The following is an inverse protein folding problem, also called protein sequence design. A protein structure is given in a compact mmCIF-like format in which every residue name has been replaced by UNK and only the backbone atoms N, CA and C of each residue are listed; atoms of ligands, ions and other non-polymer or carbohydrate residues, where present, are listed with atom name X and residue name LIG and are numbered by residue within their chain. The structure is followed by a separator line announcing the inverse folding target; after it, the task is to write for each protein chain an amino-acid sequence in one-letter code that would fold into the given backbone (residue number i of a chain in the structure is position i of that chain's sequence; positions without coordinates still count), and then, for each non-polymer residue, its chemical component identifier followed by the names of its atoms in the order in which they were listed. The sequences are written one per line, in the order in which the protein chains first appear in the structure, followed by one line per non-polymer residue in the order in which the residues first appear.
data_IF_209954074641
#
_entry.id   IF_209954074641
#
_cell.length_a   1.000
_cell.length_b   1.000
_cell.length_c   1.000
_cell.angle_alpha   90.00
_cell.angle_beta   90.00
_cell.angle_gamma   90.00
#
_symmetry.space_group_name_H-M   'P 1'
#
loop_
_entity.id
_entity.type
_entity.pdbx_description
1 polymer ?
#
# COMPACT_ATOMS: atom_id res chain seq x y z
N UNK A 1 -9.67 6.71 7.43
CA UNK A 1 -8.92 6.02 7.86
C UNK A 1 -9.39 5.37 9.77
N UNK A 2 -8.90 4.15 9.71
CA UNK A 2 -9.09 3.63 11.24
C UNK A 2 -8.55 4.95 12.04
N UNK A 3 -9.55 5.09 13.23
CA UNK A 3 -8.83 6.04 14.20
C UNK A 3 -8.83 4.75 15.54
N UNK A 4 -8.75 3.59 15.27
CA UNK A 4 -8.31 3.08 16.49
C UNK A 4 -7.11 2.33 16.94
N UNK A 5 -6.60 2.18 18.06
CA UNK A 5 -5.40 2.01 18.40
C UNK A 5 -5.14 0.86 18.24
N UNK A 6 -3.86 0.45 17.47
CA UNK A 6 -3.15 -1.12 17.47
C UNK A 6 -3.74 -2.23 18.66
N UNK A 7 -4.34 -3.10 17.79
CA UNK A 7 -4.24 -4.57 18.74
C UNK A 7 -2.98 -4.78 19.41
N UNK A 8 -2.58 -5.25 20.35
CA UNK A 8 -1.16 -5.95 20.73
C UNK A 8 -0.87 -6.93 21.00
N UNK A 9 0.06 -7.72 21.82
CA UNK A 9 -0.07 -8.66 22.52
C UNK A 9 -1.15 -8.98 23.68
N UNK A 10 -1.95 -9.81 24.01
CA UNK A 10 -3.14 -9.81 25.35
C UNK A 10 -4.03 -8.75 25.05
N UNK A 11 -4.50 -7.96 23.76
CA UNK A 11 -6.09 -7.59 23.40
C UNK A 11 -6.36 -8.87 23.29
N UNK A 12 -8.23 -8.32 23.44
CA UNK A 12 -9.05 -9.27 22.85
C UNK A 12 -9.20 -9.65 21.50
N UNK A 13 -9.53 -10.89 21.13
CA UNK A 13 -9.84 -10.83 19.71
C UNK A 13 -10.88 -9.96 19.07
N UNK A 14 -10.99 -9.35 18.15
CA UNK A 14 -12.42 -8.66 17.72
C UNK A 14 -13.31 -10.20 17.60
N UNK A 15 -14.77 -9.68 17.26
CA UNK A 15 -16.15 -10.35 17.20
C UNK A 15 -15.56 -10.68 15.20
N UNK A 16 -16.69 -11.39 15.06
CA UNK A 16 -17.13 -12.33 14.22
C UNK A 16 -17.23 -10.75 13.24
N UNK A 17 -16.66 -11.34 11.90
CA UNK A 17 -16.87 -9.86 10.92
C UNK A 17 -18.09 -9.78 10.71
N UNK A 18 -18.62 -8.77 10.31
CA UNK A 18 -20.45 -8.78 10.26
C UNK A 18 -20.47 -9.16 9.14
N UNK A 19 -21.78 -9.53 8.42
CA UNK A 19 -22.40 -9.92 7.14
C UNK A 19 -22.35 -8.74 6.19
N UNK A 20 -22.10 -8.72 4.88
CA UNK A 20 -21.53 -7.74 4.39
C UNK A 20 -20.42 -7.15 4.52
N UNK A 21 -19.69 -7.12 5.48
CA UNK A 21 -18.53 -6.91 5.37
C UNK A 21 -17.34 -7.46 5.46
N UNK A 22 -15.91 -6.71 4.99
CA UNK A 22 -14.83 -7.68 4.79
C UNK A 22 -13.92 -6.82 5.58
N UNK A 23 -13.37 -8.02 6.93
CA UNK A 23 -12.26 -7.03 7.41
C UNK A 23 -10.32 -6.89 7.55
N UNK A 24 -10.11 -5.94 7.24
CA UNK A 24 -8.69 -5.74 6.98
C UNK A 24 -8.03 -5.52 8.09
N UNK A 25 -7.07 -6.58 8.47
CA UNK A 25 -5.73 -6.43 9.68
C UNK A 25 -4.76 -5.54 8.76
N UNK A 26 -4.71 -4.72 9.22
CA UNK A 26 -3.64 -3.50 9.05
C UNK A 26 -2.90 -2.85 9.49
N UNK A 27 -1.92 -2.00 9.05
CA UNK A 27 -1.01 -0.85 10.21
C UNK A 27 -1.19 0.06 9.23
N UNK A 28 -1.79 1.09 10.00
CA UNK A 28 -1.70 2.83 9.66
C UNK A 28 -0.80 2.96 8.62
N UNK A 29 0.65 2.84 8.99
CA UNK A 29 1.77 3.36 8.11
C UNK A 29 2.15 2.18 7.36
N UNK A 30 2.05 1.04 7.24
CA UNK A 30 2.50 0.07 6.47
C UNK A 30 2.18 0.11 4.69
N UNK A 31 3.21 0.44 3.92
CA UNK A 31 2.53 0.44 2.58
C UNK A 31 2.15 -0.36 1.90
N UNK A 32 2.53 -1.76 2.22
CA UNK A 32 1.48 -3.00 1.94
C UNK A 32 0.11 -3.47 2.11
N UNK A 33 -0.17 -2.87 3.10
CA UNK A 33 -1.87 -2.51 3.67
C UNK A 33 -1.99 -1.24 3.12
N UNK A 34 -1.54 -0.37 2.50
CA UNK A 34 -2.06 1.06 1.91
C UNK A 34 -3.05 0.46 0.83
N UNK A 35 -1.96 -0.34 -0.09
CA UNK A 35 -2.62 -1.26 -1.60
C UNK A 35 -4.14 -1.86 -0.94
N UNK A 36 -4.08 -2.56 -0.33
CA UNK A 36 -5.79 -2.70 0.13
C UNK A 36 -6.40 -1.65 0.55
N UNK A 37 -5.76 -0.75 1.73
CA UNK A 37 -7.02 0.57 2.15
C UNK A 37 -7.29 1.29 0.52
N UNK A 38 -6.44 1.54 -0.58
CA UNK A 38 -6.75 2.07 -1.57
C UNK A 38 -7.11 1.24 -1.99
N UNK A 39 -7.70 -0.05 -2.64
CA UNK A 39 -8.62 -0.46 -3.37
C UNK A 39 -9.55 -0.78 -2.62
N UNK A 40 -10.20 -1.07 -1.30
CA UNK A 40 -11.64 -1.26 -0.67
C UNK A 40 -11.95 0.84 -0.76
N UNK A 41 -11.17 1.43 -0.75
CA UNK A 41 -11.93 3.11 -0.53
C UNK A 41 -11.93 3.01 -2.61
N UNK A 42 -11.37 3.02 -3.31
CA UNK A 42 -11.52 3.37 -4.88
C UNK A 42 -12.62 2.56 -5.18
N UNK A 43 -13.08 1.16 -4.96
CA UNK A 43 -14.11 0.34 -4.92
C UNK A 43 -15.52 0.79 -4.26
N UNK A 44 -15.41 1.83 -2.62
CA UNK A 44 -16.31 1.86 -2.25
C UNK A 44 -17.07 0.87 -1.03
N UNK A 45 -16.22 -0.52 -0.61
CA UNK A 45 -16.16 -1.62 -0.15
C UNK A 45 -16.57 -1.02 1.40
N UNK A 46 -17.51 -1.86 1.95
CA UNK A 46 -18.04 -1.44 3.27
C UNK A 46 -16.75 -2.77 4.19
N UNK A 47 -16.38 -1.97 4.93
CA UNK A 47 -15.16 -2.60 5.61
C UNK A 47 -15.10 -2.32 6.76
N UNK A 48 -14.57 -3.17 7.69
CA UNK A 48 -13.39 -2.32 9.10
C UNK A 48 -12.07 -3.01 9.13
N UNK A 49 -11.18 -1.89 9.47
CA UNK A 49 -10.17 -1.96 9.61
C UNK A 49 -9.63 -2.18 11.22
N UNK A 50 -8.56 -3.21 11.53
CA UNK A 50 -8.09 -3.58 12.57
C UNK A 50 -6.65 -3.46 12.73
N UNK A 51 -6.33 -2.48 12.96
CA UNK A 51 -4.82 -1.98 13.03
C UNK A 51 -3.69 -3.36 13.92
N UNK A 52 -2.88 -3.55 13.73
CA UNK A 52 -1.75 -4.50 14.85
C UNK A 52 -0.57 -4.09 14.75
N UNK A 53 -0.32 -3.97 15.79
CA UNK A 53 0.94 -3.73 16.42
C UNK A 53 2.12 -4.76 16.07
N UNK A 54 3.02 -4.07 15.08
CA UNK A 54 3.77 -5.10 14.13
C UNK A 54 4.99 -5.80 15.34
N UNK A 55 5.41 -4.80 16.48
CA UNK A 55 6.48 -5.75 17.23
C UNK A 55 6.04 -6.96 18.09
N UNK A 56 4.47 -6.11 18.73
CA UNK A 56 4.12 -7.24 20.04
C UNK A 56 2.76 -7.23 19.53
N UNK A 57 3.06 -8.19 18.73
CA UNK A 57 1.42 -8.92 18.12
C UNK A 57 0.77 -9.79 18.75
N UNK A 58 -0.77 -9.34 18.53
CA UNK A 58 -1.93 -10.54 19.23
C UNK A 58 -1.28 -12.23 19.08
N UNK A 59 -1.50 -13.08 19.89
CA UNK A 59 -1.32 -14.33 19.89
C UNK A 59 -2.62 -14.68 18.23
N UNK A 60 -3.52 -14.35 18.50
CA UNK A 60 -4.39 -14.44 17.69
C UNK A 60 -4.46 -14.29 16.74
N UNK A 61 -3.68 -12.98 16.09
CA UNK A 61 -3.62 -12.88 14.94
C UNK A 61 -2.17 -13.47 14.58
N UNK A 62 -1.82 -14.14 15.11
CA UNK A 62 -0.53 -15.05 14.74
C UNK A 62 -1.04 -16.91 14.30
N UNK A 63 -2.54 -16.91 14.77
CA UNK A 63 -2.88 -18.23 14.50
C UNK A 63 -3.60 -17.88 12.97
N UNK A 64 -4.18 -16.92 12.51
CA UNK A 64 -4.19 -16.86 11.55
C UNK A 64 -3.53 -16.53 10.55
N UNK A 65 -2.28 -15.41 10.57
CA UNK A 65 -1.24 -15.74 10.07
C UNK A 65 -0.38 -15.75 10.98
N UNK A 66 0.27 -16.81 10.30
CA UNK A 66 1.68 -17.11 11.46
C UNK A 66 2.99 -16.34 10.76
N UNK A 67 2.90 -16.04 9.34
CA UNK A 67 4.30 -14.60 8.99
C UNK A 67 3.71 -13.72 10.16
N UNK A 68 2.53 -13.36 10.54
CA UNK A 68 2.25 -12.22 11.41
C UNK A 68 2.47 -10.88 10.56
N UNK A 69 2.26 -10.95 9.12
CA UNK A 69 2.59 -9.94 8.09
C UNK A 69 1.27 -9.09 7.84
N UNK A 70 1.34 -8.14 7.98
CA UNK A 70 -0.36 -7.25 7.10
C UNK A 70 -0.31 -6.37 5.44
N UNK A 71 -0.96 -6.73 4.74
CA UNK A 71 -2.17 -7.12 5.31
C UNK A 71 -2.78 -8.13 5.06
N UNK A 72 -3.93 -8.65 6.03
CA UNK A 72 -5.00 -9.54 5.56
C UNK A 72 -6.11 -9.46 6.16
N UNK A 73 -7.22 -10.13 4.28
CA UNK A 73 -8.25 -9.75 5.10
C UNK A 73 -8.56 -11.06 5.26
N UNK A 74 -10.03 -10.49 6.16
CA UNK A 74 -11.00 -11.82 7.18
C UNK A 74 -12.66 -11.26 6.25
N UNK A 75 -13.16 -12.68 5.63
CA UNK A 75 -14.81 -12.46 5.57
C UNK A 75 -15.39 -12.70 6.54
N UNK A 76 -16.74 -12.79 6.41
CA UNK A 76 -17.81 -12.86 7.06
C UNK A 76 -17.96 -14.28 7.15
N UNK A 77 -17.43 -15.28 6.52
CA UNK A 77 -17.66 -16.79 6.53
C UNK A 77 -15.94 -17.35 7.30
N UNK A 78 -15.23 -16.65 7.56
CA UNK A 78 -13.84 -16.64 8.39
C UNK A 78 -12.48 -16.88 7.32
N UNK A 79 -13.15 -16.81 5.97
CA UNK A 79 -11.70 -17.44 5.28
C UNK A 79 -11.17 -15.77 5.29
N UNK A 80 -9.95 -16.51 5.29
CA UNK A 80 -8.36 -15.41 5.29
C UNK A 80 -7.97 -15.40 4.15
N UNK A 81 -7.20 -14.24 3.71
CA UNK A 81 -6.53 -13.59 2.40
C UNK A 81 -5.70 -12.82 2.46
N UNK A 82 -4.15 -13.78 2.47
CA UNK A 82 -3.11 -12.95 2.63
C UNK A 82 -1.97 -12.27 1.44
N UNK A 83 -1.09 -11.38 1.66
CA UNK A 83 -0.30 -10.64 0.75
C UNK A 83 -1.03 -9.56 0.07
N UNK A 84 -0.35 -8.50 -0.29
CA UNK A 84 -1.17 -7.20 -0.58
C UNK A 84 -1.20 -6.96 -2.10
N UNK A 85 -0.74 -8.25 -3.04
CA UNK A 85 -1.08 -8.01 -4.65
C UNK A 85 -2.69 -9.16 -4.68
N UNK A 86 -2.33 -10.50 -3.80
CA UNK A 86 -3.47 -11.33 -3.80
C UNK A 86 -4.48 -10.54 -2.92
N UNK A 87 -4.72 -9.76 -1.90
CA UNK A 87 -5.65 -9.28 -1.44
C UNK A 87 -6.17 -8.40 -2.15
N UNK A 88 -5.68 -7.53 -3.02
CA UNK A 88 -6.19 -6.56 -4.08
C UNK A 88 -6.86 -7.50 -5.20
N UNK A 89 -6.43 -8.36 -5.74
CA UNK A 89 -7.08 -9.24 -6.98
C UNK A 89 -7.89 -9.72 -6.54
N UNK A 90 -8.75 -10.77 -5.28
CA UNK A 90 -9.67 -11.19 -4.67
C UNK A 90 -10.52 -10.07 -4.58
N UNK A 91 -10.39 -8.75 -3.91
CA UNK A 91 -11.24 -7.81 -3.56
C UNK A 91 -11.96 -6.68 -5.10
N UNK A 92 -11.03 -7.19 -6.07
CA UNK A 92 -11.48 -7.15 -7.48
C UNK A 92 -12.19 -8.08 -8.40
N UNK A 93 -12.40 -8.97 -7.84
CA UNK A 93 -12.87 -10.37 -8.28
C UNK A 93 -14.44 -10.37 -7.81
N UNK A 94 -14.24 -10.15 -6.17
CA UNK A 94 -15.51 -10.30 -5.75
C UNK A 94 -16.72 -9.46 -5.73
N UNK A 95 -16.49 -7.70 -5.99
CA UNK A 95 -16.69 -6.56 -5.40
C UNK A 95 -17.10 -5.92 -7.19
N UNK A 96 -17.51 -6.86 -8.43
CA UNK A 96 -17.42 -6.20 -9.61
C UNK A 96 -17.70 -5.12 -10.17
N UNK A 97 -18.62 -4.27 -9.53
CA UNK A 97 -18.88 -2.79 -9.85
C UNK A 97 -18.08 -1.87 -10.25
N UNK A 98 -16.89 -1.88 -9.79
CA UNK A 98 -15.62 -1.10 -10.63
C UNK A 98 -14.70 -1.70 -10.66
N UNK A 99 -14.31 -2.14 -11.45
CA UNK A 99 -13.39 -3.10 -12.39
C UNK A 99 -11.61 -2.21 -11.93
N UNK A 100 -10.77 -2.53 -11.52
CA UNK A 100 -9.17 -1.98 -11.76
C UNK A 100 -8.37 -2.51 -12.65
N UNK A 101 -8.63 -3.94 -12.34
CA UNK A 101 -7.78 -5.02 -13.46
C UNK A 101 -8.31 -4.56 -14.69
N UNK A 102 -7.50 -5.01 -16.20
CA UNK A 102 -8.10 -4.89 -17.19
C UNK A 102 -8.80 -6.41 -17.50
N UNK A 103 -10.26 -5.92 -17.93
CA UNK A 103 -10.45 -6.94 -18.68
C UNK A 103 -10.02 -8.14 -19.96
N UNK A 104 -8.60 -7.76 -20.45
CA UNK A 104 -8.01 -8.78 -21.47
C UNK A 104 -6.69 -9.52 -20.30
N UNK A 105 -7.16 -10.98 -20.72
CA UNK A 105 -5.88 -11.45 -19.96
C UNK A 105 -4.41 -11.11 -19.96
N UNK A 106 -3.87 -10.90 -21.33
CA UNK A 106 -2.90 -9.87 -21.32
C UNK A 106 -2.50 -8.26 -20.84
N UNK A 107 -3.80 -8.14 -20.79
CA UNK A 107 -3.06 -6.50 -19.61
C UNK A 107 -3.58 -6.63 -18.60
N UNK A 108 -4.23 -7.71 -18.32
CA UNK A 108 -3.79 -8.31 -16.43
C UNK A 108 -2.54 -8.55 -16.50
N UNK A 109 -1.82 -9.45 -17.26
CA UNK A 109 -0.59 -10.28 -16.99
C UNK A 109 0.68 -8.94 -17.00
N UNK A 110 0.63 -8.12 -18.09
CA UNK A 110 1.05 -6.79 -17.73
C UNK A 110 0.87 -6.07 -16.66
N UNK A 111 -0.43 -5.90 -16.13
CA UNK A 111 0.02 -5.10 -14.60
C UNK A 111 0.88 -6.27 -13.66
N UNK A 112 0.46 -7.12 -13.51
CA UNK A 112 1.65 -8.15 -12.54
C UNK A 112 2.73 -8.09 -12.78
N UNK A 113 3.45 -8.17 -14.67
CA UNK A 113 4.42 -8.33 -14.81
C UNK A 113 5.31 -6.52 -14.32
N UNK A 114 4.50 -5.58 -14.46
CA UNK A 114 5.15 -4.56 -14.19
C UNK A 114 5.21 -4.14 -12.58
N UNK A 115 4.39 -4.63 -11.82
CA UNK A 115 4.40 -5.22 -10.39
C UNK A 115 5.70 -5.51 -9.77
N UNK A 116 5.81 -7.18 -10.56
CA UNK A 116 7.02 -7.37 -10.30
C UNK A 116 8.64 -6.73 -10.53
N UNK A 117 8.36 -6.36 -11.07
CA UNK A 117 9.75 -5.30 -11.81
C UNK A 117 9.98 -4.12 -10.74
N UNK A 118 8.64 -3.72 -10.14
CA UNK A 118 8.37 -2.79 -9.05
C UNK A 118 8.76 -2.86 -7.44
N UNK A 119 8.52 -4.33 -7.06
CA UNK A 119 8.51 -4.73 -5.79
C UNK A 119 9.26 -5.13 -5.32
N UNK A 120 11.06 -4.75 -5.81
CA UNK A 120 11.99 -4.96 -5.80
C UNK A 120 13.01 -4.12 -4.88
N UNK A 121 11.97 -2.95 -4.78
CA UNK A 121 12.64 -1.84 -3.60
C UNK A 121 12.33 -1.83 -2.48
N UNK A 122 13.40 -1.96 -1.44
CA UNK A 122 13.38 -1.79 0.06
C UNK A 122 13.37 -0.53 0.84
N UNK A 123 11.88 0.01 1.01
CA UNK A 123 11.88 1.90 1.42
C UNK A 123 12.68 1.74 2.76
N UNK A 124 12.45 0.88 3.55
CA UNK A 124 12.95 0.60 5.22
C UNK A 124 14.13 0.68 5.47
N UNK A 125 14.39 1.43 5.59
CA UNK A 125 15.94 1.70 5.80
C UNK A 125 16.76 2.09 7.26
N UNK A 126 17.38 1.79 8.29
CA UNK A 126 17.95 2.11 9.73
C UNK A 126 19.06 2.93 9.59
N UNK A 127 18.56 4.06 10.30
CA UNK A 127 19.57 5.33 10.64
C UNK A 127 21.19 4.68 10.93
N UNK A 128 21.99 5.33 9.50
CA UNK A 128 23.15 5.07 9.33
C UNK A 128 23.51 4.24 8.17
N UNK A 129 22.41 3.59 7.38
CA UNK A 129 22.70 3.12 6.20
C UNK A 129 23.33 3.51 5.22
N UNK A 130 24.06 3.56 4.18
CA UNK A 130 24.50 3.81 2.69
C UNK A 130 23.12 3.73 1.96
N UNK A 131 22.92 5.05 1.85
CA UNK A 131 21.27 5.07 0.38
C UNK A 131 21.79 5.24 -0.62
N UNK A 132 23.34 5.42 -0.72
CA UNK A 132 23.54 5.73 -2.33
C UNK A 132 23.59 4.68 -3.63
N UNK A 133 23.14 3.06 -3.29
CA UNK A 133 22.78 2.30 -4.29
C UNK A 133 21.22 1.98 -4.02
N UNK A 134 20.83 2.70 -3.16
CA UNK A 134 19.16 2.44 -3.26
C UNK A 134 18.86 3.65 -4.23
N UNK A 135 19.20 5.12 -3.90
CA UNK A 135 19.21 6.13 -5.07
C UNK A 135 19.42 5.71 -6.43
N UNK A 136 20.52 5.09 -6.61
CA UNK A 136 21.00 4.62 -7.91
C UNK A 136 19.86 3.97 -8.52
N UNK A 137 19.18 2.39 -7.71
CA UNK A 137 18.26 1.88 -7.99
C UNK A 137 17.07 2.27 -8.58
N UNK A 138 16.81 3.64 -7.39
CA UNK A 138 15.48 4.46 -7.93
C UNK A 138 15.34 4.93 -8.97
N UNK A 139 16.55 5.88 -9.12
CA UNK A 139 16.32 6.59 -10.39
C UNK A 139 16.43 5.40 -11.87
N UNK A 140 17.22 4.72 -11.49
CA UNK A 140 17.09 3.54 -13.21
C UNK A 140 15.77 2.90 -13.04
N UNK A 141 15.24 2.58 -12.45
CA UNK A 141 13.48 2.15 -12.03
C UNK A 141 12.53 3.13 -12.47
N UNK A 142 12.72 4.66 -12.16
CA UNK A 142 12.04 5.99 -11.64
C UNK A 142 11.91 5.97 -13.49
N UNK A 143 13.08 6.19 -14.29
CA UNK A 143 13.80 6.29 -15.49
C UNK A 143 12.40 5.33 -16.74
N UNK A 144 12.60 4.06 -16.27
CA UNK A 144 12.31 3.46 -16.96
C UNK A 144 10.68 3.16 -16.73
N UNK A 145 10.37 3.66 -15.86
CA UNK A 145 8.29 3.68 -15.57
C UNK A 145 8.33 5.47 -16.27
N UNK A 146 9.39 6.23 -16.13
CA UNK A 146 8.69 7.03 -17.72
C UNK A 146 8.94 6.74 -18.56
N UNK A 147 9.92 6.38 -19.54
CA UNK A 147 10.03 5.47 -20.72
C UNK A 147 8.49 4.94 -20.86
N UNK A 148 8.04 3.91 -20.05
CA UNK A 148 6.87 3.72 -19.84
C UNK A 148 5.60 4.48 -20.46
N UNK A 149 5.76 5.34 -19.75
CA UNK A 149 4.36 6.47 -19.63
C UNK A 149 4.40 7.37 -21.01
N UNK A 150 6.27 7.39 -21.47
CA UNK A 150 6.45 8.16 -22.79
C UNK A 150 5.74 7.30 -24.03
N UNK A 151 6.20 6.25 -23.90
CA UNK A 151 6.20 5.07 -24.93
C UNK A 151 4.61 4.88 -24.89
N UNK A 152 3.72 4.72 -23.84
CA UNK A 152 2.15 4.64 -23.93
C UNK A 152 1.59 5.54 -24.10
N UNK A 153 2.18 6.80 -24.06
CA UNK A 153 1.10 8.06 -23.98
C UNK A 153 -0.10 8.58 -23.27
N UNK A 154 0.06 7.13 -21.90
CA UNK A 154 -1.41 7.51 -21.24
C UNK A 154 -0.87 8.37 -20.16
N UNK A 155 -2.17 8.68 -19.70
CA UNK A 155 -2.02 9.15 -18.33
C UNK A 155 -1.65 8.66 -16.93
N UNK A 156 -1.73 7.38 -16.45
CA UNK A 156 -1.26 6.36 -15.78
C UNK A 156 -1.10 4.73 -16.45
N UNK A 157 -0.25 4.12 -15.92
CA UNK A 157 0.53 2.80 -15.99
C UNK A 157 -0.56 1.90 -16.78
N UNK A 158 -2.30 1.99 -16.83
CA UNK A 158 -2.73 1.22 -17.32
C UNK A 158 -3.58 1.76 -18.42
N UNK A 159 -3.73 3.25 -18.61
CA UNK A 159 -4.87 3.70 -19.67
C UNK A 159 -4.93 4.97 -19.13
N UNK A 160 -5.36 6.00 -19.64
CA UNK A 160 -5.95 7.55 -19.15
C UNK A 160 -6.84 7.19 -18.11
N UNK A 161 -7.07 6.29 -17.15
CA UNK A 161 -7.76 6.11 -15.61
C UNK A 161 -6.75 4.98 -14.87
N UNK A 162 -7.00 5.79 -13.70
CA UNK A 162 -6.43 4.92 -12.94
C UNK A 162 -6.80 3.47 -12.88
N UNK A 163 -5.66 2.69 -12.77
CA UNK A 163 -5.84 0.74 -12.63
C UNK A 163 -5.03 0.48 -11.27
N UNK A 164 -5.43 -1.22 -11.08
CA UNK A 164 -5.06 -1.49 -10.06
C UNK A 164 -3.35 -1.29 -9.80
N UNK A 165 -2.73 -1.70 -10.88
CA UNK A 165 -1.20 -1.49 -10.49
C UNK A 165 -0.51 -0.04 -10.19
N UNK A 166 -1.20 1.45 -10.57
CA UNK A 166 -1.15 2.48 -10.25
C UNK A 166 -1.15 2.70 -8.53
N UNK A 167 -2.24 1.93 -8.19
CA UNK A 167 -2.58 1.42 -6.74
C UNK A 167 -1.15 0.66 -6.00
N UNK A 168 -0.90 -0.29 -6.61
CA UNK A 168 -0.02 -0.60 -6.22
C UNK A 168 1.58 -0.35 -5.97
N UNK A 169 1.69 0.71 -6.64
CA UNK A 169 3.17 1.64 -6.55
C UNK A 169 2.71 2.61 -6.02
N UNK A 170 1.39 3.44 -6.14
CA UNK A 170 1.48 4.71 -4.77
C UNK A 170 2.23 4.66 -3.81
N UNK A 171 2.20 3.90 -2.82
CA UNK A 171 2.24 3.62 -1.32
C UNK A 171 4.13 3.79 -1.27
N UNK A 172 4.65 3.55 -2.19
CA UNK A 172 6.05 3.64 -1.91
C UNK A 172 6.52 5.69 -3.18
N UNK A 173 5.83 6.01 -3.68
CA UNK A 173 5.89 6.98 -4.26
C UNK A 173 5.42 8.35 -3.18
N UNK A 174 4.32 8.05 -2.37
CA UNK A 174 4.02 9.15 -1.43
C UNK A 174 4.95 9.18 -0.08
N UNK A 175 5.81 8.20 -0.28
CA UNK A 175 6.92 8.06 1.02
C UNK A 175 8.00 8.88 0.67
N UNK A 176 8.35 9.26 -0.35
CA UNK A 176 9.46 9.97 -1.34
C UNK A 176 9.73 10.94 -0.26
N UNK A 177 8.72 11.68 -0.12
CA UNK A 177 8.19 12.91 0.66
C UNK A 177 9.02 12.61 2.29
N UNK A 178 8.85 11.98 2.83
CA UNK A 178 9.80 11.72 4.35
C UNK A 178 10.80 10.82 4.38
N UNK A 179 11.14 10.35 3.23
CA UNK A 179 12.56 9.51 3.01
C UNK A 179 13.68 10.80 2.46
N UNK A 180 13.11 11.82 2.01
CA UNK A 180 14.04 12.80 2.04
C UNK A 180 14.01 12.32 0.32
N UNK A 181 13.53 11.75 -0.87
CA UNK A 181 14.13 11.40 -1.73
C UNK A 181 13.48 11.77 -3.15
N UNK A 182 12.63 12.70 -3.22
CA UNK A 182 11.92 13.28 -3.82
C UNK A 182 12.66 13.61 -5.40
N UNK A 183 13.77 13.90 -5.08
CA UNK A 183 14.54 14.07 -6.02
C UNK A 183 15.64 13.46 -6.93
N UNK A 184 15.09 11.68 -6.91
CA UNK A 184 15.30 10.63 -7.71
C UNK A 184 14.20 10.61 -8.56
N UNK A 185 12.90 12.06 -8.82
CA UNK A 185 12.10 11.73 -9.89
C UNK A 185 12.74 12.69 -10.64
N UNK A 186 14.04 13.12 -10.75
CA UNK A 186 14.75 14.25 -11.74
C UNK A 186 14.62 13.69 -13.13
N UNK A 187 14.27 14.42 -13.73
CA UNK A 187 14.54 14.05 -15.41
C UNK A 187 13.50 12.89 -15.89
N UNK A 188 12.30 12.53 -15.21
CA UNK A 188 10.93 12.26 -14.58
C UNK A 188 9.99 13.01 -15.12
N UNK A 189 9.90 13.59 -16.12
CA UNK A 189 8.27 14.56 -16.66
C UNK A 189 7.02 13.93 -16.33
N UNK A 190 6.75 12.63 -17.24
CA UNK A 190 5.74 11.97 -16.90
C UNK A 190 5.62 11.30 -15.77
N UNK A 191 6.24 10.67 -15.09
CA UNK A 191 6.56 9.94 -13.91
C UNK A 191 5.53 11.35 -12.55
N UNK A 192 6.51 12.16 -12.72
CA UNK A 192 6.21 13.82 -12.37
C UNK A 192 5.01 14.06 -12.23
N UNK A 193 4.12 14.29 -13.43
CA UNK A 193 2.84 14.17 -13.98
C UNK A 193 1.74 13.29 -13.24
N UNK A 194 2.42 11.59 -13.34
CA UNK A 194 1.71 10.94 -12.95
C UNK A 194 1.80 10.92 -11.18
N UNK A 195 2.47 11.34 -10.73
CA UNK A 195 2.72 11.59 -9.13
C UNK A 195 1.50 12.65 -9.22
N UNK A 196 1.70 13.76 -9.72
CA UNK A 196 0.40 15.21 -9.55
C UNK A 196 -0.85 14.38 -9.38
N UNK A 197 -1.33 13.39 -10.48
CA UNK A 197 -2.85 13.07 -10.72
C UNK A 197 -2.72 12.09 -9.76
N UNK A 198 -2.19 11.47 -9.14
CA UNK A 198 -2.37 10.43 -8.30
C UNK A 198 -2.99 11.52 -7.07
N UNK A 199 -1.95 12.07 -6.61
CA UNK A 199 -2.55 12.80 -5.39
C UNK A 199 -4.21 13.59 -5.43
N UNK A 200 -4.61 13.75 -6.72
CA UNK A 200 -5.32 14.19 -6.83
C UNK A 200 -6.80 13.02 -6.99
N UNK A 201 -6.95 11.94 -6.88
CA UNK A 201 -7.61 10.63 -6.25
C UNK A 201 -7.94 10.68 -5.27
N UNK A 202 -9.67 10.63 -5.07
CA UNK A 202 -10.43 10.33 -4.04
C UNK A 202 -9.68 9.10 -2.65
N UNK A 203 -9.35 7.82 -3.84
CA UNK A 203 -9.00 7.19 -2.81
C UNK A 203 -7.23 7.42 -2.57
N UNK A 204 -6.30 7.58 -3.33
CA UNK A 204 -4.83 8.66 -2.52
C UNK A 204 -5.40 9.20 -0.93
N UNK A 205 -6.21 10.23 -1.32
CA UNK A 205 -6.69 11.35 -0.12
C UNK A 205 -7.28 10.52 0.85
N UNK A 206 -8.05 9.67 0.71
CA UNK A 206 -8.70 9.01 1.65
C UNK A 206 -7.57 8.15 2.95
N UNK A 207 -6.71 7.61 2.25
CA UNK A 207 -5.12 6.90 2.78
C UNK A 207 -4.33 7.16 2.99
N UNK A 208 -3.76 8.37 2.61
CA UNK A 208 -2.38 8.92 2.70
C UNK A 208 -2.65 9.79 3.96
N UNK A 209 -1.60 9.74 5.04
CA UNK A 209 -1.59 10.61 5.82
C UNK A 209 -0.58 11.70 5.64
N UNK A 210 -1.16 13.03 6.52
CA UNK A 210 0.05 14.11 6.33
C UNK A 210 1.89 13.90 6.73
N UNK A 211 2.39 14.29 6.01
CA UNK A 211 3.78 14.30 6.10
C UNK A 211 3.87 14.17 7.35
N UNK A 212 4.06 15.14 7.98
CA UNK A 212 4.86 15.30 9.64
C UNK A 212 4.11 13.88 10.65
N UNK A 213 2.79 13.47 10.24
CA UNK A 213 2.40 12.33 11.06
C UNK A 213 3.34 11.42 10.33
N UNK A 214 3.77 11.11 8.97
CA UNK A 214 4.43 9.71 8.64
C UNK A 214 5.80 10.01 8.92
N UNK A 215 6.77 11.35 9.35
CA UNK A 215 7.85 11.93 10.03
C UNK A 215 8.24 11.35 10.96
N UNK A 216 7.44 11.66 11.88
CA UNK A 216 7.26 11.12 13.25
C UNK A 216 7.25 9.90 13.55
N UNK A 217 6.39 9.19 13.06
CA UNK A 217 6.04 7.39 12.54
C UNK A 217 7.49 7.45 12.37
N UNK A 218 8.07 7.58 11.07
CA UNK A 218 9.74 7.22 10.58
C UNK A 218 10.46 7.50 11.62
N UNK A 219 10.09 8.48 12.35
CA UNK A 219 11.71 8.88 13.34
C UNK A 219 11.76 7.80 14.52
N UNK A 220 10.33 6.96 14.95
CA UNK A 220 10.07 6.37 15.66
C UNK A 220 10.40 5.24 15.79
N UNK A 221 10.52 4.93 14.16
CA UNK A 221 11.08 3.37 13.73
C UNK A 221 12.48 3.74 13.53
N UNK A 222 12.94 4.28 13.09
CA UNK A 222 14.65 4.73 13.74
C UNK A 222 14.93 4.36 14.61
N UNK A 223 14.49 4.96 15.49
CA UNK A 223 14.92 4.67 16.80
C UNK A 223 14.79 3.53 17.80
N UNK A 224 14.43 2.73 17.01
CA UNK A 224 13.78 1.14 17.23
C UNK A 224 12.75 1.26 18.63
N UNK A 225 11.80 1.98 18.49
CA UNK A 225 10.52 2.34 19.42
C UNK A 225 9.70 2.72 18.11
N UNK A 226 8.78 2.04 17.36
CA UNK A 226 7.66 2.41 16.18
C UNK A 226 6.63 2.59 17.17
N UNK A 227 6.19 3.90 17.07
CA UNK A 227 4.99 4.23 17.56
C UNK A 227 3.99 3.97 16.51
N UNK A 228 3.18 2.51 16.33
CA UNK A 228 2.48 2.59 15.24
C UNK A 228 1.11 3.42 15.46
N UNK A 229 1.06 3.81 16.36
CA UNK A 229 -0.89 4.73 16.67
C UNK A 229 -0.48 6.26 17.10
N UNK A 230 0.68 6.24 16.62
CA UNK A 230 1.15 7.87 16.69
C UNK A 230 0.04 8.77 15.82
N UNK A 231 -0.40 10.06 16.60
CA UNK A 231 -1.81 11.00 16.14
C UNK A 231 -2.71 10.39 16.63
N UNK A 232 -2.85 9.54 17.47
CA UNK A 232 -4.18 8.73 17.74
C UNK A 232 -4.42 8.79 19.70
#
# INVERSE_FOLDING_TARGET
MSTERSFAKGSAAPGPVPKGHIRLYSMRFCPFAQRTRLVLSAKGIKHEVINIHLKDKPDWFLEKNPLGLVPVLETSAGEVIMESPITCDYLDEVYPERKLLPSSPFGKAQQKMMLEHFSKIPMLKKKGEDVSGLEAELKEKFSKLDKDLVNKKTKFFGGDSITMIDYMMWPWFERLESYELEYCLDGTPELKKWTERMLEDMAVKATMHSQDTFKAFLASYRDGKPNYDYGL
#
